data_IF_468040916970
#
_entry.id   IF_468040916970
#
_cell.length_a   1.000
_cell.length_b   1.000
_cell.length_c   1.000
_cell.angle_alpha   90.00
_cell.angle_beta   90.00
_cell.angle_gamma   90.00
#
_symmetry.space_group_name_H-M   'P 1'
#
loop_
_entity.id
_entity.type
_entity.pdbx_description
1 polymer ?
#
# COMPACT_ATOMS: atom_id res chain seq x y z
N UNK A 1 -72.12 -40.28 -50.02
CA UNK A 1 -71.39 -38.90 -50.42
C UNK A 1 -71.36 -37.79 -49.63
N UNK A 2 -70.09 -37.69 -48.94
CA UNK A 2 -70.03 -36.93 -47.77
C UNK A 2 -69.59 -35.43 -48.14
N UNK A 3 -70.56 -34.60 -47.47
CA UNK A 3 -69.90 -33.29 -46.93
C UNK A 3 -68.62 -32.75 -46.19
N UNK A 4 -67.59 -32.16 -46.84
CA UNK A 4 -66.54 -31.83 -46.53
C UNK A 4 -66.73 -30.29 -45.68
N UNK A 5 -66.68 -30.63 -44.57
CA UNK A 5 -66.92 -29.53 -43.35
C UNK A 5 -65.47 -29.52 -42.77
N UNK A 6 -64.15 -28.53 -42.80
CA UNK A 6 -63.35 -28.26 -42.22
C UNK A 6 -62.45 -27.05 -42.32
N UNK A 7 -62.97 -25.81 -41.57
CA UNK A 7 -62.42 -25.71 -40.50
C UNK A 7 -61.27 -24.37 -41.13
N UNK A 8 -61.25 -23.46 -41.16
CA UNK A 8 -60.46 -22.11 -41.38
C UNK A 8 -59.31 -22.27 -39.80
N UNK A 9 -57.91 -22.15 -40.40
CA UNK A 9 -56.86 -22.26 -39.31
C UNK A 9 -56.95 -21.05 -38.35
N UNK A 10 -57.06 -21.14 -36.95
CA UNK A 10 -56.87 -20.17 -36.22
C UNK A 10 -55.23 -19.82 -35.77
N UNK A 11 -55.40 -18.72 -35.65
CA UNK A 11 -53.80 -17.71 -35.58
C UNK A 11 -53.77 -18.53 -33.74
N UNK A 12 -52.64 -18.54 -33.35
CA UNK A 12 -51.91 -19.37 -31.54
C UNK A 12 -52.07 -17.40 -31.59
N UNK A 13 -53.09 -17.91 -30.09
CA UNK A 13 -52.68 -16.85 -29.13
C UNK A 13 -51.12 -16.09 -28.60
N UNK A 14 -50.70 -15.14 -28.74
CA UNK A 14 -49.57 -15.08 -28.26
C UNK A 14 -49.78 -15.43 -26.41
N UNK A 15 -48.61 -16.17 -26.18
CA UNK A 15 -48.47 -16.56 -24.52
C UNK A 15 -47.76 -15.27 -23.87
N UNK A 16 -48.63 -15.21 -22.83
CA UNK A 16 -48.14 -14.14 -21.78
C UNK A 16 -47.05 -14.34 -21.75
N UNK A 17 -45.85 -13.35 -21.51
CA UNK A 17 -44.61 -13.78 -21.16
C UNK A 17 -44.91 -12.62 -19.75
N UNK A 18 -44.79 -13.84 -18.38
CA UNK A 18 -44.76 -13.66 -17.24
C UNK A 18 -43.31 -12.84 -17.64
N UNK A 19 -43.53 -11.53 -17.39
CA UNK A 19 -42.33 -10.87 -16.65
C UNK A 19 -41.57 -11.42 -15.05
N UNK A 20 -40.91 -11.70 -15.43
CA UNK A 20 -39.95 -11.87 -14.12
C UNK A 20 -39.60 -10.62 -13.86
N UNK A 21 -39.93 -10.47 -12.83
CA UNK A 21 -39.36 -8.70 -12.21
C UNK A 21 -37.97 -9.09 -11.79
N UNK A 22 -36.75 -8.58 -12.39
CA UNK A 22 -35.66 -8.72 -11.95
C UNK A 22 -35.45 -8.51 -10.21
N UNK A 23 -35.14 -9.39 -9.58
CA UNK A 23 -35.24 -9.33 -7.85
C UNK A 23 -33.81 -7.86 -7.67
N UNK A 24 -34.35 -6.76 -7.05
CA UNK A 24 -33.31 -6.08 -6.89
C UNK A 24 -32.23 -6.57 -5.96
N UNK A 25 -31.25 -6.55 -6.13
CA UNK A 25 -30.25 -6.95 -5.14
C UNK A 25 -30.56 -6.33 -3.78
N UNK A 26 -30.41 -5.94 -2.38
CA UNK A 26 -30.72 -5.34 -1.43
C UNK A 26 -29.77 -4.50 -1.51
N UNK A 27 -29.45 -3.12 -1.03
CA UNK A 27 -28.37 -2.71 -1.22
C UNK A 27 -27.55 -3.03 0.00
N UNK A 28 -26.13 -3.72 -0.55
CA UNK A 28 -25.23 -4.01 0.06
C UNK A 28 -24.16 -2.61 0.69
N UNK A 29 -24.58 -2.12 2.23
CA UNK A 29 -23.94 -1.39 2.83
C UNK A 29 -22.36 -1.32 2.74
N UNK A 30 -21.78 -0.33 2.15
CA UNK A 30 -20.16 -0.67 2.11
C UNK A 30 -19.83 -0.57 3.76
N UNK A 31 -19.27 -1.25 4.42
CA UNK A 31 -18.59 -0.59 5.73
C UNK A 31 -17.93 0.58 4.97
N UNK A 32 -17.87 1.35 6.15
CA UNK A 32 -17.24 2.77 5.78
C UNK A 32 -16.81 3.10 7.35
N UNK A 33 -14.96 3.60 7.49
CA UNK A 33 -14.72 3.83 9.03
C UNK A 33 -16.11 5.29 9.24
N UNK A 34 -15.55 4.81 10.39
CA UNK A 34 -16.30 6.21 11.43
C UNK A 34 -14.94 7.13 11.38
N UNK A 35 -15.85 8.45 11.91
CA UNK A 35 -14.91 10.07 11.98
C UNK A 35 -13.85 10.07 12.42
N UNK A 36 -13.98 9.00 13.68
CA UNK A 36 -12.44 8.70 14.58
C UNK A 36 -11.32 7.61 14.02
N UNK A 37 -12.03 7.04 12.88
CA UNK A 37 -11.45 5.96 11.98
C UNK A 37 -10.78 6.61 11.34
N UNK A 38 -11.31 7.62 10.24
CA UNK A 38 -10.71 8.71 9.32
C UNK A 38 -9.76 9.32 9.90
N UNK A 39 -10.13 9.78 11.29
CA UNK A 39 -8.60 10.77 11.67
C UNK A 39 -7.62 9.95 12.15
N UNK A 40 -7.68 8.67 12.62
CA UNK A 40 -6.81 7.37 13.37
C UNK A 40 -5.86 7.36 11.60
N UNK A 41 -6.56 6.53 10.73
CA UNK A 41 -5.70 6.85 9.22
C UNK A 41 -4.85 7.92 8.45
N UNK A 42 -5.75 9.20 8.80
CA UNK A 42 -5.17 10.22 8.53
C UNK A 42 -3.91 10.88 9.06
N UNK A 43 -3.85 9.99 10.71
CA UNK A 43 -2.50 10.21 11.29
C UNK A 43 -1.72 9.40 10.79
N UNK A 44 -1.72 8.19 11.16
CA UNK A 44 -0.51 6.77 10.03
C UNK A 44 0.04 7.40 8.27
N UNK A 45 -0.94 8.15 7.87
CA UNK A 45 -0.49 8.62 6.47
C UNK A 45 0.40 10.22 6.27
N UNK A 46 0.05 10.56 7.36
CA UNK A 46 0.83 11.55 7.88
C UNK A 46 2.22 10.98 8.24
N UNK A 47 2.15 10.10 9.42
CA UNK A 47 3.65 9.58 9.70
C UNK A 47 4.19 8.69 8.84
N UNK A 48 3.60 8.49 7.57
CA UNK A 48 4.32 7.09 6.66
C UNK A 48 4.79 8.22 5.78
N UNK A 49 4.34 9.37 5.91
CA UNK A 49 4.76 10.39 4.45
C UNK A 49 6.08 11.03 5.39
N UNK A 50 6.09 11.44 6.45
CA UNK A 50 7.22 11.91 7.42
C UNK A 50 8.21 10.83 7.30
N UNK A 51 8.25 9.67 7.56
CA UNK A 51 9.04 8.81 7.72
C UNK A 51 9.36 7.87 6.30
N UNK A 52 9.01 8.27 5.29
CA UNK A 52 9.40 8.57 3.78
C UNK A 52 10.40 9.07 3.77
N UNK A 53 10.54 10.38 3.79
CA UNK A 53 10.85 11.58 4.13
C UNK A 53 12.36 11.44 4.70
N UNK A 54 12.38 11.05 5.75
CA UNK A 54 13.28 10.50 6.71
C UNK A 54 14.77 9.71 6.42
N UNK A 55 13.80 8.28 5.58
CA UNK A 55 14.23 7.10 4.67
C UNK A 55 15.16 8.34 3.62
N UNK A 56 14.30 9.08 2.80
CA UNK A 56 15.04 9.51 1.87
C UNK A 56 16.57 10.23 2.44
N UNK A 57 16.70 11.04 3.53
CA UNK A 57 17.50 11.78 4.07
C UNK A 57 18.20 10.69 4.08
N UNK A 58 18.26 9.88 4.83
CA UNK A 58 19.31 8.98 5.43
C UNK A 58 19.99 8.01 4.09
N UNK A 59 19.11 7.74 3.55
CA UNK A 59 19.77 6.98 2.04
C UNK A 59 20.29 7.97 1.32
N UNK A 60 20.33 9.43 1.08
CA UNK A 60 21.20 10.65 0.75
C UNK A 60 22.53 10.29 1.13
N UNK A 61 22.42 10.62 2.55
CA UNK A 61 23.77 10.53 3.90
C UNK A 61 24.49 9.59 3.38
N UNK A 62 24.07 8.24 3.89
CA UNK A 62 24.66 6.73 3.57
C UNK A 62 25.61 6.95 2.31
N UNK A 63 24.66 7.66 0.88
CA UNK A 63 25.49 7.67 -0.45
C UNK A 63 26.56 8.64 -0.42
N UNK A 64 26.26 9.72 0.17
CA UNK A 64 27.57 10.62 0.63
C UNK A 64 28.93 10.40 1.29
N UNK A 65 28.44 9.23 2.31
CA UNK A 65 29.59 8.76 3.14
C UNK A 65 30.32 7.68 2.41
N UNK A 66 29.31 6.51 1.55
CA UNK A 66 29.84 6.02 1.20
C UNK A 66 30.98 6.37 -0.44
N UNK A 67 30.51 7.40 -1.23
CA UNK A 67 31.73 8.11 -1.88
C UNK A 67 32.90 8.70 -0.96
N UNK A 68 32.84 9.21 0.09
CA UNK A 68 33.71 9.81 0.70
C UNK A 68 34.63 8.91 1.23
N UNK A 69 34.35 7.45 1.25
CA UNK A 69 34.84 6.25 1.84
C UNK A 69 35.75 6.27 0.79
N UNK A 70 35.32 5.82 -0.90
CA UNK A 70 35.88 5.63 -1.40
C UNK A 70 36.93 6.34 -2.24
N UNK A 71 36.61 8.20 -1.98
CA UNK A 71 37.91 8.78 -2.59
C UNK A 71 38.58 8.83 -1.67
N UNK A 72 39.06 8.57 -0.21
CA UNK A 72 39.73 8.78 1.39
C UNK A 72 40.59 7.23 0.47
N UNK A 73 39.95 6.23 -0.04
CA UNK A 73 40.63 5.20 -0.01
C UNK A 73 41.60 5.29 -1.23
N UNK A 74 40.76 6.08 -2.65
CA UNK A 74 41.51 5.76 -3.80
C UNK A 74 42.76 7.10 -3.93
N UNK A 75 42.65 8.19 -3.18
CA UNK A 75 43.74 9.18 -2.94
C UNK A 75 45.17 8.69 -1.81
N UNK A 76 44.59 7.69 -1.26
CA UNK A 76 45.87 8.04 -0.32
C UNK A 76 45.88 5.99 -0.03
N UNK A 77 47.11 5.57 -0.71
CA UNK A 77 46.94 4.24 -1.21
C UNK A 77 48.19 3.79 0.65
N UNK A 78 48.63 4.87 1.21
CA UNK A 78 49.58 4.44 2.32
C UNK A 78 48.84 5.20 3.53
N UNK A 79 47.94 4.14 4.19
CA UNK A 79 47.15 4.91 5.66
C UNK A 79 47.98 5.16 6.72
N UNK A 80 47.82 6.25 7.03
CA UNK A 80 48.46 7.04 8.06
C UNK A 80 47.42 6.88 9.38
N UNK A 81 47.76 6.77 10.26
CA UNK A 81 46.55 7.62 11.77
C UNK A 81 45.51 7.78 11.29
N UNK A 82 45.60 9.43 10.78
CA UNK A 82 44.56 10.01 10.30
C UNK A 82 43.38 9.74 9.72
N UNK A 83 43.86 9.38 8.45
CA UNK A 83 43.18 8.47 6.96
C UNK A 83 42.57 7.23 7.89
N UNK A 84 42.76 5.95 8.78
CA UNK A 84 42.67 5.26 9.28
C UNK A 84 41.37 5.91 10.54
N UNK A 85 41.63 7.14 10.95
CA UNK A 85 40.59 7.50 12.33
C UNK A 85 39.23 7.98 11.32
N UNK A 86 39.48 8.92 10.15
CA UNK A 86 38.30 8.90 9.62
C UNK A 86 37.34 7.80 8.90
N UNK A 87 37.94 7.13 7.76
CA UNK A 87 37.13 6.01 7.94
C UNK A 87 36.60 5.39 9.31
N UNK A 88 37.20 5.45 10.09
CA UNK A 88 36.41 4.48 11.35
C UNK A 88 35.25 5.43 11.56
N UNK A 89 35.24 6.79 11.81
CA UNK A 89 34.61 8.38 12.02
C UNK A 89 33.28 8.08 11.01
N UNK A 90 33.23 7.68 9.79
CA UNK A 90 32.21 7.60 8.68
C UNK A 90 31.82 6.39 8.83
N UNK A 91 32.68 5.08 8.78
CA UNK A 91 31.87 3.68 9.37
C UNK A 91 30.90 3.36 10.62
N UNK A 92 31.25 4.57 11.61
CA UNK A 92 30.35 4.54 13.07
C UNK A 92 29.26 5.36 12.33
N UNK A 93 29.33 6.35 11.74
CA UNK A 93 28.29 7.02 10.90
C UNK A 93 27.15 6.24 10.17
N UNK A 94 27.89 5.49 9.44
CA UNK A 94 26.68 4.21 8.21
C UNK A 94 26.23 3.47 9.69
N UNK A 95 27.11 2.86 10.44
CA UNK A 95 26.18 2.33 11.34
C UNK A 95 24.90 2.59 12.21
N UNK A 96 25.29 3.92 12.59
CA UNK A 96 24.28 4.61 13.33
C UNK A 96 23.21 5.36 12.20
N UNK A 97 23.38 5.12 10.95
CA UNK A 97 22.24 5.73 10.01
C UNK A 97 21.27 4.25 9.71
N UNK A 98 22.47 3.48 9.78
CA UNK A 98 21.55 2.08 9.30
C UNK A 98 20.55 1.61 10.65
N UNK A 99 21.42 1.75 11.87
CA UNK A 99 20.08 1.48 12.87
C UNK A 99 18.70 2.36 13.12
N UNK A 100 19.05 3.60 12.23
CA UNK A 100 18.18 4.45 12.09
C UNK A 100 17.45 4.20 11.17
N UNK A 101 17.54 3.21 10.05
CA UNK A 101 16.55 2.98 9.33
C UNK A 101 15.82 1.72 9.75
N UNK A 102 16.36 0.50 10.67
CA UNK A 102 15.91 -0.61 11.36
C UNK A 102 14.68 0.28 12.51
N UNK A 103 14.84 1.44 12.86
CA UNK A 103 13.72 1.76 13.76
C UNK A 103 12.52 2.44 13.29
N UNK A 104 12.86 2.96 11.96
CA UNK A 104 11.90 3.49 10.91
C UNK A 104 11.45 2.44 10.45
N UNK A 105 11.53 1.18 10.27
CA UNK A 105 11.32 0.04 10.15
C UNK A 105 10.14 -1.00 11.03
N UNK A 106 10.68 -0.81 12.16
CA UNK A 106 10.00 -0.98 13.32
C UNK A 106 8.56 -0.08 13.34
N UNK A 107 8.97 1.12 13.27
CA UNK A 107 7.64 2.25 13.55
C UNK A 107 6.89 1.79 12.48
N UNK A 108 7.21 1.78 11.14
CA UNK A 108 6.28 1.07 10.24
C UNK A 108 4.96 0.02 10.48
N UNK A 109 6.18 -1.33 10.85
CA UNK A 109 5.43 -2.24 11.58
C UNK A 109 4.17 -1.93 12.22
N UNK A 110 4.46 -1.37 13.25
CA UNK A 110 3.52 -1.07 14.52
C UNK A 110 2.08 -0.42 13.68
N UNK A 111 2.79 1.11 13.09
CA UNK A 111 1.24 1.69 12.09
C UNK A 111 0.74 0.54 11.32
N UNK A 112 1.29 -0.21 10.74
CA UNK A 112 0.24 -1.48 9.72
C UNK A 112 -0.58 -2.08 10.48
N UNK A 113 -0.05 -2.85 11.79
CA UNK A 113 -0.58 -3.08 12.44
C UNK A 113 -1.80 -2.58 13.09
N UNK A 114 -1.26 -1.26 13.52
CA UNK A 114 -2.92 0.02 13.57
C UNK A 114 -3.93 0.07 12.65
N UNK A 115 -2.97 0.28 11.27
CA UNK A 115 -4.21 0.10 10.25
C UNK A 115 -5.23 -1.09 10.07
N UNK A 116 -4.16 -2.05 9.98
CA UNK A 116 -5.23 -3.53 9.86
C UNK A 116 -6.12 -3.33 10.91
N UNK A 117 -6.15 -3.16 12.64
CA UNK A 117 -6.66 -2.89 13.66
C UNK A 117 -8.40 -2.16 13.10
N UNK A 118 -7.77 -1.72 12.15
CA UNK A 118 -9.03 0.24 12.02
C UNK A 118 -9.54 -0.77 11.00
N UNK A 119 -9.37 -1.67 9.82
CA UNK A 119 -9.87 -2.59 8.51
C UNK A 119 -10.58 -3.83 9.41
N UNK A 120 -10.36 -4.18 10.27
CA UNK A 120 -10.62 -5.32 10.73
C UNK A 120 -12.20 -4.65 11.84
N UNK A 121 -11.92 -3.77 12.87
CA UNK A 121 -13.36 -3.11 13.11
C UNK A 121 -14.63 -2.32 12.18
N UNK A 122 -14.02 -1.83 10.67
CA UNK A 122 -14.78 -1.82 9.50
C UNK A 122 -15.46 -2.60 8.71
N UNK A 123 -15.04 -3.87 8.88
CA UNK A 123 -15.61 -5.07 7.90
C UNK A 123 -16.06 -6.17 8.55
#
# INVERSE_FOLDING_TARGET
>A
MFEFQLLQPSHPKPAATKQVKPKVAEPRRIPTPNDEQLEKLTILTDRAHSRAEERSKIHHEMGLIANETEATIAEYPYFDQTHINLLWDMDHELHRLEQRLMQLQAEEEMDAEEEMHIWEEVV
#
